data_IF_319060849680
#
_entry.id   IF_319060849680
#
_cell.length_a   1.000
_cell.length_b   1.000
_cell.length_c   1.000
_cell.angle_alpha   90.00
_cell.angle_beta   90.00
_cell.angle_gamma   90.00
#
_symmetry.space_group_name_H-M   'P 1'
#
loop_
_entity.id
_entity.type
_entity.pdbx_description
1 polymer ?
#
# COMPACT_ATOMS: atom_id res chain seq x y z
N UNK A 1 -1.00 12.81 -16.10
CA UNK A 1 -0.92 11.76 -14.85
C UNK A 1 -2.55 11.96 -14.13
N UNK A 2 -2.57 10.25 -13.58
CA UNK A 2 -4.23 9.75 -13.77
C UNK A 2 -5.12 10.56 -12.60
N UNK A 3 -4.77 11.44 -11.71
CA UNK A 3 -5.53 12.43 -10.27
C UNK A 3 -5.92 10.89 -9.53
N UNK A 4 -5.28 9.77 -9.43
CA UNK A 4 -6.11 9.09 -9.11
C UNK A 4 -4.73 8.49 -7.63
N UNK A 5 -5.59 9.08 -6.14
CA UNK A 5 -4.79 8.91 -5.38
C UNK A 5 -4.96 7.48 -4.26
N UNK A 6 -3.65 7.50 -5.00
CA UNK A 6 -3.52 5.72 -4.32
C UNK A 6 -2.67 5.15 -3.71
N UNK A 7 -2.91 4.81 -2.54
CA UNK A 7 -2.08 4.11 -1.11
C UNK A 7 -1.50 2.50 -1.57
N UNK A 8 -0.10 2.82 -1.11
CA UNK A 8 -0.02 1.02 -1.20
C UNK A 8 0.40 0.68 -0.05
N UNK A 9 0.31 -0.26 0.89
CA UNK A 9 0.59 -0.70 2.02
C UNK A 9 1.63 -1.86 1.50
N UNK A 10 2.54 -1.51 2.50
CA UNK A 10 4.25 -2.54 2.30
C UNK A 10 4.49 -3.10 3.77
N UNK A 11 5.05 -3.95 3.58
CA UNK A 11 5.59 -4.13 5.15
C UNK A 11 7.00 -3.79 5.25
N UNK A 12 7.05 -3.30 6.75
CA UNK A 12 8.87 -2.58 7.29
C UNK A 12 9.87 -3.10 6.30
N UNK A 13 9.96 -4.51 6.45
CA UNK A 13 11.02 -5.24 5.76
C UNK A 13 11.07 -4.63 4.09
N UNK A 14 9.87 -4.28 3.83
CA UNK A 14 10.22 -4.41 1.96
C UNK A 14 11.59 -3.88 1.65
N UNK A 15 12.10 -3.85 0.18
CA UNK A 15 13.15 -3.56 -0.36
C UNK A 15 13.26 -1.93 -0.56
N UNK A 16 14.06 -1.14 -0.09
CA UNK A 16 13.83 0.54 -0.33
C UNK A 16 13.82 0.55 -2.16
N UNK A 17 14.47 0.21 -3.07
CA UNK A 17 14.05 0.11 -4.31
C UNK A 17 12.71 0.15 -4.70
N UNK A 18 11.66 -1.36 -4.11
CA UNK A 18 10.48 -1.23 -4.48
C UNK A 18 9.34 -0.23 -3.58
N UNK A 19 9.95 0.45 -2.48
CA UNK A 19 9.21 1.54 -1.98
C UNK A 19 9.43 2.99 -2.80
N UNK A 20 10.88 3.15 -3.28
CA UNK A 20 11.66 4.14 -3.99
C UNK A 20 9.98 4.41 -5.57
N UNK A 21 10.40 3.16 -6.44
CA UNK A 21 9.31 3.10 -7.40
C UNK A 21 8.60 3.40 -6.53
N UNK A 22 7.44 2.74 -6.01
CA UNK A 22 6.18 2.80 -5.64
C UNK A 22 6.08 4.73 -5.04
N UNK A 23 6.83 5.64 -5.17
CA UNK A 23 6.34 6.99 -4.65
C UNK A 23 6.64 7.86 -5.73
N UNK A 24 7.25 7.62 -6.95
CA UNK A 24 7.33 8.10 -8.22
C UNK A 24 5.76 7.95 -8.82
N UNK A 25 4.88 6.93 -8.65
CA UNK A 25 3.83 7.46 -9.35
C UNK A 25 2.64 7.63 -8.08
N UNK A 26 3.44 8.81 -7.57
CA UNK A 26 2.22 9.60 -6.63
C UNK A 26 1.54 8.66 -5.73
N UNK A 27 1.48 7.54 -5.15
CA UNK A 27 1.29 6.68 -4.32
C UNK A 27 1.64 7.35 -2.72
N UNK A 28 0.77 7.16 -1.86
CA UNK A 28 1.45 7.02 -0.58
C UNK A 28 1.84 5.53 -0.01
N UNK A 29 2.86 5.67 0.30
CA UNK A 29 3.62 4.67 0.83
C UNK A 29 3.60 4.19 2.26
N UNK A 30 2.68 3.64 2.64
CA UNK A 30 1.90 3.02 4.78
C UNK A 30 3.13 1.73 4.73
N UNK A 31 4.19 1.91 5.26
CA UNK A 31 4.95 0.85 5.73
C UNK A 31 4.15 0.16 7.19
N UNK A 32 4.06 -1.26 7.16
CA UNK A 32 2.74 -1.45 8.25
C UNK A 32 3.37 -3.11 7.98
N UNK A 33 3.11 -3.47 9.61
CA UNK A 33 3.38 -5.12 10.04
C UNK A 33 4.86 -5.39 9.21
N UNK A 34 5.23 -6.62 9.33
CA UNK A 34 6.51 -7.55 9.23
C UNK A 34 6.31 -8.73 7.90
N UNK A 35 4.84 -8.76 7.81
CA UNK A 35 4.75 -9.98 6.91
C UNK A 35 3.48 -9.39 6.32
N UNK A 36 3.44 -10.58 4.78
CA UNK A 36 1.68 -9.71 3.69
C UNK A 36 0.45 -9.76 4.85
N UNK A 37 -0.08 -10.70 6.05
CA UNK A 37 -0.82 -11.18 6.04
C UNK A 37 -1.53 -9.59 7.56
N UNK A 38 -0.14 -8.78 7.98
CA UNK A 38 -0.34 -7.53 8.62
C UNK A 38 -0.47 -6.78 8.13
N UNK A 39 -0.23 -6.64 6.87
CA UNK A 39 -0.32 -5.03 5.74
C UNK A 39 -1.89 -5.40 5.00
N UNK A 40 -2.00 -6.86 4.86
CA UNK A 40 -3.87 -6.61 4.79
C UNK A 40 -4.64 -6.50 5.60
N UNK A 41 -4.46 -6.97 6.71
CA UNK A 41 -4.99 -6.44 8.18
C UNK A 41 -5.23 -4.52 7.70
N UNK A 42 -3.95 -3.90 7.87
CA UNK A 42 -4.20 -2.50 7.45
C UNK A 42 -4.43 -2.36 6.29
N UNK A 43 -4.70 -3.22 4.89
CA UNK A 43 -5.71 -2.75 3.89
C UNK A 43 -6.85 -2.66 4.42
N UNK A 44 -7.34 -3.72 5.20
CA UNK A 44 -8.79 -3.17 5.35
C UNK A 44 -9.09 -2.35 6.24
N UNK A 45 -8.44 -2.04 7.02
CA UNK A 45 -8.75 -0.99 8.21
C UNK A 45 -8.75 0.34 7.37
N UNK A 46 -8.10 0.50 6.32
CA UNK A 46 -7.95 2.06 5.64
C UNK A 46 -8.83 2.10 4.96
N UNK A 47 -9.70 0.74 3.92
CA UNK A 47 -10.68 0.47 3.33
C UNK A 47 -12.02 1.00 4.26
N UNK A 48 -12.00 0.24 5.28
CA UNK A 48 -13.13 0.87 5.91
C UNK A 48 -13.38 2.22 6.86
N UNK A 49 -11.96 2.44 6.59
CA UNK A 49 -11.99 3.85 7.25
C UNK A 49 -12.31 4.97 6.36
N UNK A 50 -11.77 4.57 5.22
CA UNK A 50 -11.36 5.99 4.19
C UNK A 50 -12.58 5.70 2.89
N UNK A 51 -13.26 4.50 3.25
CA UNK A 51 -14.35 4.21 1.90
C UNK A 51 -13.22 3.78 0.45
N UNK A 52 -11.80 3.52 0.60
CA UNK A 52 -11.52 2.92 -0.81
C UNK A 52 -11.92 1.51 -1.15
N UNK A 53 -11.15 1.46 -2.32
CA UNK A 53 -11.18 0.02 -3.08
C UNK A 53 -10.00 -0.28 -2.68
N UNK A 54 -10.02 -1.84 -2.27
CA UNK A 54 -8.77 -2.58 -2.52
C UNK A 54 -8.28 -3.11 -3.63
N UNK A 55 -7.17 -2.68 -4.59
CA UNK A 55 -6.68 -3.82 -5.49
C UNK A 55 -5.44 -4.64 -4.90
N UNK A 56 -6.21 -5.77 -4.68
CA UNK A 56 -4.67 -6.94 -4.32
C UNK A 56 -4.60 -7.04 -5.81
N UNK A 57 -2.71 -6.93 -4.96
CA UNK A 57 -1.78 -7.57 -6.74
C UNK A 57 -1.72 -8.95 -6.59
N UNK A 58 -2.24 -9.28 -7.62
CA UNK A 58 -2.92 -10.37 -7.90
C UNK A 58 -1.11 -11.41 -9.06
N UNK A 59 -0.88 -11.97 -8.58
CA UNK A 59 0.59 -12.61 -8.86
C UNK A 59 0.87 -12.55 -10.20
#
# INVERSE_FOLDING_TARGET
>A
MLGIDGKVVMPKGAPKSKVAATCDYSAEVVLHGDNFNDTIAKVSEIVEMEGRIFYPTLR
#
